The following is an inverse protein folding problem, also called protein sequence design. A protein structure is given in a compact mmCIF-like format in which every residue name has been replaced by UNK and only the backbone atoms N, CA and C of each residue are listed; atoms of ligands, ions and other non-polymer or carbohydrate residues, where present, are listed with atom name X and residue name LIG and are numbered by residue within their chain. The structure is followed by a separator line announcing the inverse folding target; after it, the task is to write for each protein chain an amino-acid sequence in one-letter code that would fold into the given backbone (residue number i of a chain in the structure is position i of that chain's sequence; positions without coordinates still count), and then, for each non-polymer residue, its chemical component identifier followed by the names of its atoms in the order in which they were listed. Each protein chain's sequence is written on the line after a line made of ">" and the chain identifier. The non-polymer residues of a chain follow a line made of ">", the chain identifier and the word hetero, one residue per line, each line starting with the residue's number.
data_IF_575010732238
#
_entry.id   IF_575010732238
#
_cell.length_a   1.000
_cell.length_b   1.000
_cell.length_c   1.000
_cell.angle_alpha   90.00
_cell.angle_beta   90.00
_cell.angle_gamma   90.00
#
_symmetry.space_group_name_H-M   'P 1'
#
loop_
_entity.id
_entity.type
_entity.pdbx_description
1 polymer ?
#
# COMPACT_ATOMS: atom_id res chain seq x y z
N UNK A 1 19.19 -13.49 -5.85
CA UNK A 1 18.86 -11.84 -6.29
C UNK A 1 20.25 -11.05 -5.95
N UNK A 2 20.79 -10.30 -7.43
CA UNK A 2 22.10 -9.64 -7.29
C UNK A 2 21.56 -8.27 -6.34
N UNK A 3 22.27 -7.56 -5.55
CA UNK A 3 22.06 -6.86 -4.75
C UNK A 3 20.79 -5.86 -4.62
N UNK A 4 20.15 -5.68 -4.49
CA UNK A 4 18.96 -5.38 -3.92
C UNK A 4 18.54 -5.13 -3.34
N UNK A 5 18.00 -3.78 -2.63
CA UNK A 5 17.36 -3.75 -1.16
C UNK A 5 15.51 -3.80 -1.15
N UNK A 6 14.90 -3.96 0.21
CA UNK A 6 13.72 -4.13 -0.16
C UNK A 6 12.74 -2.69 -0.11
N UNK A 7 13.47 -1.59 0.23
CA UNK A 7 13.03 -0.31 -0.12
C UNK A 7 12.75 0.41 -1.46
N UNK A 8 11.33 1.24 -1.52
CA UNK A 8 11.32 2.08 -2.77
C UNK A 8 12.17 2.10 -3.33
N UNK A 9 13.57 2.76 -3.06
CA UNK A 9 14.63 3.64 -3.20
C UNK A 9 15.79 2.78 -3.07
N UNK A 10 16.04 1.49 -2.89
CA UNK A 10 17.21 0.69 -3.32
C UNK A 10 17.03 -0.34 -4.57
N UNK A 11 16.29 -0.01 -5.51
CA UNK A 11 16.45 -0.53 -7.05
C UNK A 11 16.96 0.80 -7.89
N UNK A 12 17.60 0.34 -9.28
CA UNK A 12 18.05 0.77 -10.18
C UNK A 12 17.11 1.97 -11.01
N UNK A 13 15.57 0.78 -11.64
CA UNK A 13 15.06 1.63 -11.85
C UNK A 13 14.06 2.51 -10.96
N UNK A 14 13.64 2.38 -9.91
CA UNK A 14 13.31 3.19 -8.29
C UNK A 14 14.76 4.74 -9.24
N UNK A 15 15.83 4.70 -8.53
CA UNK A 15 16.90 5.54 -8.64
C UNK A 15 17.12 6.15 -10.24
N UNK A 16 17.10 5.67 -11.21
CA UNK A 16 16.29 6.35 -12.50
C UNK A 16 15.78 7.14 -12.76
N UNK A 17 14.36 6.65 -12.00
CA UNK A 17 13.32 7.17 -11.64
C UNK A 17 12.60 8.82 -11.55
N UNK A 18 13.63 8.51 -10.14
CA UNK A 18 13.80 9.91 -9.22
C UNK A 18 14.25 11.09 -9.92
N UNK A 19 15.50 11.01 -11.26
CA UNK A 19 16.02 12.31 -11.01
C UNK A 19 14.87 12.59 -12.41
N UNK A 20 13.98 12.04 -12.80
CA UNK A 20 12.70 12.51 -14.00
C UNK A 20 11.51 13.09 -13.13
N UNK A 21 11.55 12.99 -11.68
CA UNK A 21 10.41 13.43 -11.28
C UNK A 21 10.67 15.15 -10.90
N UNK A 22 10.23 16.08 -11.92
CA UNK A 22 10.15 17.34 -11.97
C UNK A 22 9.06 17.90 -10.57
N UNK A 23 7.87 17.84 -11.31
CA UNK A 23 6.51 17.95 -10.79
C UNK A 23 5.57 17.39 -10.24
N UNK A 24 4.40 17.11 -10.04
CA UNK A 24 3.51 16.20 -9.91
C UNK A 24 2.75 15.71 -10.85
N UNK A 25 2.89 16.84 -11.92
CA UNK A 25 2.56 15.70 -13.25
C UNK A 25 3.19 14.87 -13.56
N UNK A 26 4.07 14.42 -13.69
CA UNK A 26 4.97 13.54 -13.96
C UNK A 26 5.04 12.17 -12.83
N UNK A 27 4.60 12.37 -12.04
CA UNK A 27 3.87 11.33 -10.54
C UNK A 27 2.61 10.56 -11.18
N UNK A 28 1.76 11.96 -12.37
CA UNK A 28 0.87 11.26 -12.45
C UNK A 28 1.02 10.74 -13.75
N UNK A 29 2.09 10.96 -14.71
CA UNK A 29 2.13 10.43 -16.51
C UNK A 29 2.75 8.95 -16.23
N UNK A 30 3.74 9.09 -14.81
CA UNK A 30 3.93 7.57 -14.55
C UNK A 30 2.98 6.47 -14.10
N UNK A 31 1.86 6.76 -14.15
CA UNK A 31 1.22 5.95 -13.78
C UNK A 31 -0.09 5.47 -14.60
N UNK A 32 -0.36 6.22 -15.37
CA UNK A 32 -0.70 6.04 -17.13
C UNK A 32 -0.17 4.75 -18.11
N UNK A 33 0.61 4.42 -17.73
CA UNK A 33 1.88 3.60 -18.68
C UNK A 33 1.42 2.03 -18.62
N UNK A 34 0.77 1.70 -17.20
CA UNK A 34 -0.02 0.24 -16.83
C UNK A 34 -1.33 0.58 -17.07
N UNK A 35 -1.68 -0.76 -18.18
CA UNK A 35 -3.20 -1.15 -18.63
C UNK A 35 -3.76 -2.13 -17.75
N UNK A 36 -5.08 -1.54 -17.47
CA UNK A 36 -5.75 -2.68 -15.92
C UNK A 36 -5.74 -4.50 -16.34
N UNK A 37 -5.43 -4.87 -17.77
CA UNK A 37 -5.52 -6.12 -18.02
C UNK A 37 -4.14 -6.70 -17.90
N UNK A 38 -3.12 -6.64 -18.41
CA UNK A 38 -1.84 -6.84 -18.43
C UNK A 38 -0.75 -7.03 -17.49
N UNK A 39 -0.23 -7.84 -17.12
CA UNK A 39 1.16 -8.20 -16.48
C UNK A 39 1.85 -6.51 -16.45
N UNK A 40 2.24 -6.37 -14.95
CA UNK A 40 3.18 -5.04 -14.72
C UNK A 40 4.74 -5.64 -14.61
N UNK A 41 5.53 -5.23 -15.39
CA UNK A 41 6.98 -5.53 -15.28
C UNK A 41 7.44 -4.50 -13.78
N UNK A 42 8.46 -5.64 -14.07
CA UNK A 42 9.49 -5.16 -12.44
C UNK A 42 9.59 -3.64 -12.62
N UNK A 43 9.89 -3.07 -13.82
CA UNK A 43 10.43 -1.78 -14.01
C UNK A 43 9.33 -0.61 -13.96
N UNK A 44 8.66 -0.82 -14.36
CA UNK A 44 6.97 -0.29 -14.20
C UNK A 44 6.58 -0.17 -12.86
N UNK A 45 6.50 -1.40 -12.25
CA UNK A 45 6.21 -1.76 -10.64
C UNK A 45 7.13 -1.12 -9.99
N UNK A 46 8.55 -0.70 -9.65
CA UNK A 46 9.32 -0.11 -9.57
C UNK A 46 8.88 1.49 -8.94
N UNK A 47 8.63 2.06 -10.02
CA UNK A 47 8.19 3.92 -10.68
C UNK A 47 6.84 3.71 -9.63
N UNK A 48 5.93 2.90 -9.96
CA UNK A 48 4.51 3.01 -9.25
C UNK A 48 4.43 3.26 -7.75
N UNK A 49 5.73 2.34 -7.42
CA UNK A 49 6.45 2.26 -5.63
C UNK A 49 7.15 3.50 -5.26
N UNK A 50 7.80 4.44 -6.28
CA UNK A 50 8.23 5.65 -5.97
C UNK A 50 6.86 6.34 -5.79
N UNK A 51 6.11 6.35 -6.84
CA UNK A 51 4.84 7.92 -7.35
C UNK A 51 4.03 7.53 -5.81
N UNK A 52 3.47 6.26 -5.16
CA UNK A 52 2.67 6.18 -3.92
C UNK A 52 4.07 6.59 -2.42
N UNK A 53 5.41 6.66 -2.99
CA UNK A 53 6.04 7.02 -2.17
C UNK A 53 5.69 8.33 -1.53
N UNK A 54 5.97 9.03 -3.34
CA UNK A 54 6.27 10.84 -3.35
C UNK A 54 4.64 11.44 -2.59
N UNK A 55 3.62 10.42 -2.86
CA UNK A 55 2.01 10.83 -2.30
C UNK A 55 1.82 10.69 -0.90
N UNK A 56 2.32 9.66 -0.39
CA UNK A 56 2.49 9.81 1.16
C UNK A 56 3.24 10.74 1.96
N UNK A 57 4.89 11.25 1.01
CA UNK A 57 5.38 12.22 1.16
C UNK A 57 4.41 13.29 1.35
N UNK A 58 3.93 13.87 0.13
CA UNK A 58 2.82 14.96 0.12
C UNK A 58 2.12 15.31 0.97
N UNK A 59 1.69 13.85 1.42
CA UNK A 59 0.47 14.26 2.53
C UNK A 59 0.84 14.71 4.09
N UNK A 60 2.65 14.47 3.84
CA UNK A 60 3.04 14.78 5.44
C UNK A 60 4.00 13.48 5.89
N UNK A 61 3.55 12.07 5.45
CA UNK A 61 4.23 10.90 5.87
C UNK A 61 5.08 10.52 5.08
N UNK A 62 6.03 11.05 5.00
CA UNK A 62 7.67 10.71 4.35
C UNK A 62 8.36 9.59 4.92
N UNK A 63 8.90 8.51 4.14
CA UNK A 63 10.15 7.91 4.28
C UNK A 63 11.23 8.24 4.70
N UNK A 64 12.03 7.31 5.47
CA UNK A 64 13.09 7.68 6.05
C UNK A 64 14.12 7.58 4.71
N UNK A 65 14.04 6.61 4.08
CA UNK A 65 14.74 6.34 2.85
C UNK A 65 14.58 7.16 1.61
N UNK A 66 14.12 8.37 1.62
CA UNK A 66 13.63 9.33 0.60
C UNK A 66 15.06 9.82 0.04
N UNK A 67 15.46 9.77 -1.07
CA UNK A 67 16.06 10.43 -1.38
C UNK A 67 16.50 12.08 -1.09
N UNK A 68 17.02 12.63 -0.55
CA UNK A 68 17.82 13.91 -0.24
C UNK A 68 16.96 15.03 -1.17
N UNK A 69 17.76 14.65 -2.35
CA UNK A 69 17.34 16.06 -3.62
C UNK A 69 15.49 15.70 -4.28
N UNK A 70 15.27 14.41 -3.79
CA UNK A 70 13.59 14.45 -3.82
C UNK A 70 12.61 14.93 -2.48
N UNK A 71 13.37 14.59 -1.51
CA UNK A 71 12.96 15.04 -0.19
C UNK A 71 12.47 16.81 -0.60
N UNK A 72 13.58 17.36 -1.06
CA UNK A 72 14.05 18.56 -1.62
C UNK A 72 12.52 19.70 -1.86
N UNK A 73 12.97 18.74 -3.28
CA UNK A 73 11.93 18.96 -4.41
C UNK A 73 10.33 18.64 -3.77
N UNK A 74 9.76 17.70 -3.62
CA UNK A 74 8.58 17.28 -3.13
C UNK A 74 7.74 18.43 -2.68
N UNK A 75 8.19 19.49 -1.69
CA UNK A 75 7.33 20.60 -0.83
C UNK A 75 7.27 21.36 -1.62
N UNK A 76 7.59 21.45 -3.25
CA UNK A 76 7.72 22.26 -4.42
C UNK A 76 6.05 21.81 -4.90
N UNK A 77 6.14 20.68 -4.90
CA UNK A 77 4.92 19.91 -5.92
C UNK A 77 3.68 20.82 -4.73
N UNK A 78 3.25 20.74 -3.43
CA UNK A 78 2.39 21.22 -3.03
C UNK A 78 1.57 19.53 -3.00
N UNK A 79 0.18 20.07 -2.16
CA UNK A 79 -0.56 18.44 -1.90
C UNK A 79 -1.25 17.99 -3.06
N UNK A 80 -1.05 16.85 -2.90
CA UNK A 80 -1.46 15.76 -3.84
C UNK A 80 -2.62 16.28 -4.53
N UNK A 81 -3.13 16.43 -5.89
CA UNK A 81 -4.39 16.17 -5.89
C UNK A 81 -5.51 14.82 -5.68
N UNK A 82 -6.69 14.81 -5.33
CA UNK A 82 -7.39 13.50 -5.23
C UNK A 82 -7.25 12.58 -5.74
N UNK A 83 -7.33 13.04 -7.07
CA UNK A 83 -7.03 11.73 -8.18
C UNK A 83 -5.79 11.30 -8.30
N UNK A 84 -4.59 11.60 -7.98
CA UNK A 84 -3.11 11.65 -7.92
C UNK A 84 -3.18 10.27 -7.15
N UNK A 85 -4.07 11.03 -5.77
CA UNK A 85 -3.88 9.94 -4.56
C UNK A 85 -4.53 8.81 -4.82
N UNK A 86 -5.94 8.65 -5.33
CA UNK A 86 -6.66 7.58 -5.55
C UNK A 86 -5.99 7.02 -6.26
N UNK A 87 -5.22 7.12 -7.81
CA UNK A 87 -4.63 6.41 -9.04
C UNK A 87 -3.15 5.83 -8.03
N UNK A 88 -2.36 6.45 -7.29
CA UNK A 88 -1.09 6.01 -6.27
C UNK A 88 -1.69 4.38 -5.61
N UNK A 89 -2.60 4.62 -5.20
CA UNK A 89 -3.17 3.83 -4.40
C UNK A 89 -3.70 2.34 -4.74
N UNK A 90 -4.34 2.68 -6.30
CA UNK A 90 -5.10 1.49 -7.11
C UNK A 90 -4.01 1.22 -7.82
N UNK A 91 -3.08 2.03 -8.35
CA UNK A 91 -1.96 0.96 -9.30
C UNK A 91 -0.89 0.10 -8.31
N UNK A 92 -0.32 0.86 -6.85
CA UNK A 92 0.06 0.16 -5.69
C UNK A 92 -0.56 -1.20 -5.68
N UNK A 93 -2.10 -1.12 -5.39
CA UNK A 93 -2.90 -2.30 -4.86
C UNK A 93 -2.19 -3.14 -6.67
N UNK A 94 -2.47 -2.71 -7.84
CA UNK A 94 -2.44 -3.48 -8.58
C UNK A 94 -1.23 -4.07 -8.90
N UNK A 95 0.16 -3.49 -8.60
CA UNK A 95 1.69 -3.69 -8.50
C UNK A 95 1.52 -5.14 -7.51
N UNK A 96 1.12 -5.01 -6.48
CA UNK A 96 0.45 -6.24 -5.57
C UNK A 96 0.09 -7.15 -5.90
N UNK A 97 -0.74 -7.40 -6.51
CA UNK A 97 -1.56 -7.95 -7.49
C UNK A 97 -0.82 -9.05 -8.45
N UNK A 98 -0.16 -8.21 -9.30
CA UNK A 98 0.05 -8.77 -10.81
C UNK A 98 1.47 -8.45 -10.86
N UNK A 99 2.21 -7.50 -10.51
CA UNK A 99 3.55 -6.99 -11.06
C UNK A 99 4.41 -8.58 -11.15
N UNK A 100 5.26 -8.37 -12.05
CA UNK A 100 6.46 -9.12 -12.19
C UNK A 100 7.57 -9.12 -10.85
N UNK A 101 7.56 -7.87 -10.58
CA UNK A 101 8.42 -6.91 -9.17
C UNK A 101 7.94 -8.26 -8.30
N UNK A 102 6.83 -8.97 -8.04
CA UNK A 102 5.90 -9.13 -6.87
C UNK A 102 6.25 -11.01 -6.87
N UNK A 103 6.42 -11.41 -8.37
CA UNK A 103 6.93 -13.13 -8.48
C UNK A 103 8.60 -12.87 -8.06
N UNK A 104 9.16 -11.76 -8.82
CA UNK A 104 10.85 -12.15 -8.19
C UNK A 104 11.00 -11.99 -6.52
N UNK A 105 10.53 -11.54 -5.94
CA UNK A 105 10.35 -11.43 -4.37
C UNK A 105 9.57 -12.75 -3.85
N UNK A 106 9.02 -13.69 -4.48
CA UNK A 106 8.60 -14.34 -3.97
C UNK A 106 9.69 -15.65 -4.13
N UNK A 107 10.63 -15.56 -5.11
CA UNK A 107 11.29 -16.61 -5.38
C UNK A 107 12.93 -16.49 -4.26
N UNK A 108 11.91 -15.04 -3.21
CA UNK A 108 13.56 -15.50 -2.43
C UNK A 108 12.61 -15.69 -1.04
N UNK A 109 13.32 -14.68 0.10
CA UNK A 109 12.41 -14.23 1.20
C UNK A 109 11.97 -13.17 0.70
N UNK A 110 10.40 -12.72 1.25
CA UNK A 110 10.07 -12.00 0.63
C UNK A 110 9.45 -10.67 2.09
N UNK A 111 10.25 -11.37 3.04
CA UNK A 111 9.66 -10.68 4.28
C UNK A 111 10.18 -9.11 4.48
N UNK A 112 11.32 -8.80 4.23
CA UNK A 112 11.83 -7.35 4.23
C UNK A 112 11.12 -6.70 3.22
N UNK A 113 10.79 -7.27 2.18
CA UNK A 113 10.19 -6.42 1.32
C UNK A 113 8.29 -6.22 1.41
N UNK A 114 7.59 -7.53 1.65
CA UNK A 114 6.72 -7.14 2.34
C UNK A 114 6.42 -6.22 3.38
N UNK A 115 7.18 -6.17 4.48
CA UNK A 115 7.27 -4.95 5.33
C UNK A 115 7.24 -3.62 4.69
N UNK A 116 8.26 -3.47 4.28
CA UNK A 116 8.18 -2.26 3.36
C UNK A 116 6.94 -1.63 2.66
N UNK A 117 6.78 -2.46 2.09
CA UNK A 117 5.22 -2.64 1.11
C UNK A 117 4.15 -2.43 2.18
N UNK A 118 4.27 -2.54 3.32
CA UNK A 118 2.63 -2.43 4.49
C UNK A 118 3.24 -1.50 5.54
N UNK A 119 4.44 -1.16 5.21
CA UNK A 119 4.93 0.71 5.86
C UNK A 119 4.13 1.46 4.98
N UNK A 120 4.17 1.69 3.66
CA UNK A 120 4.25 2.19 2.63
C UNK A 120 2.30 2.52 2.68
N UNK A 121 2.21 1.35 2.59
CA UNK A 121 0.55 1.05 2.86
C UNK A 121 -0.13 1.75 3.86
N UNK A 122 0.55 2.03 4.99
CA UNK A 122 -0.02 2.10 6.35
C UNK A 122 0.19 3.66 6.03
N UNK A 123 1.40 4.58 5.52
CA UNK A 123 1.77 5.87 5.11
C UNK A 123 0.58 6.22 4.21
N UNK A 124 0.41 5.76 3.40
CA UNK A 124 -0.88 6.23 2.51
C UNK A 124 -2.48 6.48 2.89
N UNK A 125 -2.41 5.49 3.80
CA UNK A 125 -3.82 5.58 4.51
C UNK A 125 -3.71 6.76 5.84
N UNK A 126 -2.87 7.09 6.27
CA UNK A 126 -2.30 8.30 7.45
C UNK A 126 -3.75 9.53 6.64
N UNK A 127 -4.37 10.47 7.33
CA UNK A 127 -5.16 11.53 6.92
C UNK A 127 -3.57 12.50 6.70
N UNK A 128 -3.90 13.54 5.60
CA UNK A 128 -2.85 14.60 5.75
C UNK A 128 -2.84 14.90 6.71
N UNK A 129 -1.41 15.48 6.52
CA UNK A 129 -1.06 15.67 8.27
C UNK A 129 -1.16 17.30 8.29
N UNK A 130 -1.36 17.90 8.15
CA UNK A 130 -2.31 19.50 8.25
C UNK A 130 -3.80 19.71 8.50
N UNK A 131 -4.36 18.53 8.50
CA UNK A 131 -5.96 18.42 8.57
C UNK A 131 -6.21 18.56 9.83
N UNK A 132 -6.93 19.70 9.89
CA UNK A 132 -7.76 20.38 11.36
C UNK A 132 -8.81 19.25 12.29
N UNK A 133 -8.15 18.73 12.71
CA UNK A 133 -9.40 17.61 13.81
C UNK A 133 -10.65 17.57 13.90
N UNK A 134 -11.60 17.88 12.48
CA UNK A 134 -13.15 17.69 12.50
C UNK A 134 -13.38 16.55 13.48
N UNK A 135 -14.54 17.44 14.39
CA UNK A 135 -14.59 16.27 15.23
C UNK A 135 -14.72 15.29 15.87
N UNK A 136 -13.93 14.39 16.19
CA UNK A 136 -13.69 12.82 15.79
C UNK A 136 -14.49 12.21 16.63
N UNK A 137 -15.67 11.32 16.52
CA UNK A 137 -16.20 10.69 17.55
C UNK A 137 -15.13 9.63 18.15
N UNK A 138 -14.30 9.37 19.67
CA UNK A 138 -14.04 8.79 19.47
C UNK A 138 -14.49 6.97 19.56
N UNK A 139 -13.74 7.16 18.13
CA UNK A 139 -14.09 5.29 18.09
C UNK A 139 -13.26 5.08 19.22
N UNK A 140 -14.16 3.90 20.27
CA UNK A 140 -13.35 3.35 21.19
C UNK A 140 -12.62 2.13 20.66
N UNK A 141 -11.28 2.24 21.14
CA UNK A 141 -10.28 1.61 20.23
C UNK A 141 -10.76 -0.19 21.02
N UNK A 142 -10.84 -0.77 20.32
CA UNK A 142 -10.51 -2.08 20.15
C UNK A 142 -9.67 -2.63 21.07
N UNK A 143 -9.35 -2.57 22.13
CA UNK A 143 -7.76 -2.91 22.60
C UNK A 143 -7.83 -4.36 23.07
N UNK A 144 -7.42 -5.33 22.17
CA UNK A 144 -7.00 -6.71 22.17
C UNK A 144 -6.13 -6.67 23.06
N UNK A 145 -5.96 -7.84 23.54
CA UNK A 145 -5.01 -8.09 24.66
C UNK A 145 -4.21 -9.21 24.76
N UNK A 146 -5.05 -10.17 23.39
CA UNK A 146 -4.64 -11.56 22.87
C UNK A 146 -3.15 -10.99 21.92
N UNK A 147 -2.27 -11.77 22.65
CA UNK A 147 -0.55 -12.16 21.66
C UNK A 147 -0.77 -12.38 20.03
N UNK A 148 0.06 -11.94 19.52
CA UNK A 148 -0.33 -11.68 17.94
C UNK A 148 0.64 -13.21 17.70
N UNK A 149 0.36 -14.04 17.24
CA UNK A 149 0.65 -15.71 17.02
C UNK A 149 1.90 -15.95 15.98
N UNK A 150 2.40 -14.53 15.86
CA UNK A 150 3.89 -14.25 14.93
C UNK A 150 5.04 -13.99 16.09
N UNK A 151 4.67 -12.78 16.68
CA UNK A 151 5.38 -11.97 17.80
C UNK A 151 5.15 -12.07 18.37
N UNK A 152 4.23 -12.86 19.19
CA UNK A 152 4.05 -12.91 20.78
C UNK A 152 3.52 -11.36 21.84
N UNK A 153 3.13 -10.22 21.04
CA UNK A 153 2.99 -8.65 21.41
C UNK A 153 1.58 -8.71 21.83
N UNK A 154 1.46 -8.28 22.52
CA UNK A 154 -0.37 -8.11 22.31
C UNK A 154 -0.80 -6.95 21.48
N UNK A 155 -1.71 -6.99 20.83
CA UNK A 155 -2.64 -6.73 19.88
C UNK A 155 -2.50 -4.99 19.41
N UNK A 156 -2.91 -4.34 20.96
CA UNK A 156 -3.04 -3.00 21.42
C UNK A 156 -3.71 -2.54 20.44
N UNK A 157 -3.89 -1.50 19.98
CA UNK A 157 -4.21 -0.38 18.98
C UNK A 157 -3.95 -0.37 17.64
N UNK A 158 -3.21 -1.68 17.07
CA UNK A 158 -2.32 -1.61 16.06
C UNK A 158 -3.49 -2.17 14.98
N UNK A 159 -3.50 -2.07 13.69
CA UNK A 159 -4.16 -3.36 12.53
C UNK A 159 -3.64 -4.47 12.92
N UNK A 160 -5.29 -5.37 13.25
CA UNK A 160 -4.84 -6.82 13.30
C UNK A 160 -6.11 -7.24 13.08
N UNK A 161 -6.50 -8.73 12.63
CA UNK A 161 -7.32 -9.63 12.21
C UNK A 161 -7.41 -10.71 12.87
N UNK A 162 -8.29 -11.40 12.88
CA UNK A 162 -8.39 -13.03 13.55
C UNK A 162 -8.21 -13.74 12.43
N UNK A 163 -7.48 -15.09 12.24
CA UNK A 163 -6.97 -15.85 11.13
C UNK A 163 -7.41 -16.97 11.82
N UNK A 164 -7.77 -18.06 10.31
CA UNK A 164 -7.68 -19.63 11.18
C UNK A 164 -7.11 -20.30 9.61
N UNK A 165 -6.37 -21.41 10.03
CA UNK A 165 -6.02 -22.28 8.64
C UNK A 165 -6.54 -23.52 9.27
N UNK A 166 -6.95 -23.87 8.04
CA UNK A 166 -7.53 -25.17 8.25
C UNK A 166 -6.59 -26.08 7.34
N UNK A 167 -5.81 -27.35 7.97
CA UNK A 167 -5.25 -28.45 7.47
C UNK A 167 -5.95 -29.44 6.73
N UNK A 168 -6.15 -30.16 5.61
CA UNK A 168 -6.99 -31.12 5.62
C UNK A 168 -5.59 -31.82 5.04
N UNK A 169 -5.59 -33.28 5.77
CA UNK A 169 -4.57 -34.33 5.68
C UNK A 169 -5.50 -35.57 4.57
N UNK A 170 -6.58 -35.40 4.25
CA UNK A 170 -7.19 -36.08 2.92
C UNK A 170 -7.71 -37.36 3.60
N UNK A 171 -7.72 -37.41 5.34
CA UNK A 171 -8.32 -38.24 6.44
C UNK A 171 -9.34 -37.91 6.61
N UNK A 172 -10.00 -36.81 5.85
CA UNK A 172 -11.62 -36.26 6.08
C UNK A 172 -11.60 -35.70 7.33
N UNK A 173 -10.84 -35.82 8.75
CA UNK A 173 -10.78 -34.72 9.77
C UNK A 173 -9.70 -33.98 9.18
N UNK A 174 -10.21 -31.97 8.90
CA UNK A 174 -9.72 -30.88 8.74
C UNK A 174 -9.38 -30.90 10.60
N UNK A 175 -7.99 -30.09 10.65
CA UNK A 175 -7.52 -30.02 11.60
C UNK A 175 -7.67 -27.95 11.12
N UNK A 176 -8.65 -27.55 12.12
CA UNK A 176 -8.42 -25.79 12.25
C UNK A 176 -7.49 -25.27 13.44
N UNK A 177 -6.79 -24.65 13.22
CA UNK A 177 -6.15 -23.77 13.99
C UNK A 177 -6.24 -22.44 13.54
N UNK A 178 -6.34 -21.52 14.59
CA UNK A 178 -6.41 -19.77 14.17
C UNK A 178 -5.82 -19.45 15.76
N UNK A 179 -5.89 -18.41 15.13
CA UNK A 179 -5.22 -16.84 16.27
C UNK A 179 -5.25 -15.51 15.75
N UNK A 180 -4.53 -14.55 16.45
CA UNK A 180 -4.79 -13.03 16.30
C UNK A 180 -2.85 -12.55 15.58
N UNK A 181 -3.52 -12.38 14.65
CA UNK A 181 -2.13 -11.39 14.02
C UNK A 181 -2.31 -10.19 14.04
N UNK A 182 -1.30 -9.50 14.29
CA UNK A 182 -1.13 -7.63 13.42
C UNK A 182 -0.91 -7.75 12.20
N UNK A 183 -1.33 -7.21 11.42
CA UNK A 183 -1.32 -6.92 9.96
C UNK A 183 -0.05 -7.02 9.38
N UNK A 184 0.61 -6.34 10.37
CA UNK A 184 2.37 -6.16 9.96
C UNK A 184 3.08 -7.10 9.64
N UNK A 185 3.14 -7.95 10.58
CA UNK A 185 3.24 -9.38 11.07
C UNK A 185 3.26 -10.70 10.09
N UNK A 186 1.13 -10.54 9.71
CA UNK A 186 1.20 -11.61 8.79
C UNK A 186 1.16 -11.30 7.67
N UNK A 187 1.05 -10.04 6.78
CA UNK A 187 1.74 -9.70 6.01
C UNK A 187 3.33 -10.17 5.78
N UNK A 188 3.94 -9.94 6.46
CA UNK A 188 5.49 -10.70 6.47
C UNK A 188 5.90 -11.91 6.35
N UNK A 189 4.81 -12.75 6.87
CA UNK A 189 4.59 -14.03 6.73
C UNK A 189 3.93 -14.72 5.05
N UNK A 190 3.56 -13.70 4.62
CA UNK A 190 2.66 -14.15 3.73
C UNK A 190 3.24 -14.06 1.90
N UNK A 191 2.72 -14.75 1.10
CA UNK A 191 3.18 -14.74 -0.43
C UNK A 191 2.98 -12.90 -0.26
N UNK A 192 3.98 -12.61 -1.26
CA UNK A 192 4.25 -10.80 -1.62
C UNK A 192 2.29 -10.54 -2.03
N UNK A 193 2.22 -10.89 -3.03
CA UNK A 193 0.56 -10.92 -4.02
C UNK A 193 -0.89 -11.45 -2.90
N UNK A 194 -0.53 -12.01 -1.66
CA UNK A 194 -1.52 -11.91 -0.89
C UNK A 194 -1.52 -11.17 0.18
N UNK A 195 -0.54 -10.40 0.43
CA UNK A 195 -1.38 -9.46 1.47
C UNK A 195 -2.38 -8.61 1.60
N UNK A 196 -2.36 -8.36 2.77
CA UNK A 196 -3.64 -8.21 3.15
C UNK A 196 -3.42 -6.82 2.90
N UNK A 197 -4.53 -5.83 2.50
CA UNK A 197 -4.75 -4.77 1.94
C UNK A 197 -6.04 -3.94 2.90
N UNK A 198 -5.85 -3.07 4.04
CA UNK A 198 -6.65 -2.28 4.35
C UNK A 198 -6.99 -0.35 4.14
N UNK A 199 -7.61 -0.50 3.31
CA UNK A 199 -7.58 1.04 2.73
C UNK A 199 -8.66 1.63 3.85
N UNK A 200 -8.21 2.73 4.33
CA UNK A 200 -8.77 3.92 4.93
C UNK A 200 -9.46 4.91 4.12
N UNK A 201 -10.85 5.31 3.47
CA UNK A 201 -10.65 6.21 3.10
C UNK A 201 -11.34 8.03 4.39
N UNK A 202 -10.05 8.12 4.36
CA UNK A 202 -10.41 9.78 5.42
C UNK A 202 -11.63 10.66 4.97
N UNK A 203 -11.76 10.87 3.59
CA UNK A 203 -12.89 11.51 3.21
C UNK A 203 -13.91 11.06 3.18
N UNK A 204 -14.72 12.04 3.97
CA UNK A 204 -15.94 11.65 3.78
C UNK A 204 -16.73 11.19 2.59
N UNK A 205 -17.04 10.09 2.24
CA UNK A 205 -17.76 9.74 1.06
C UNK A 205 -18.89 10.70 1.08
N UNK A 206 -19.48 11.45 0.08
CA UNK A 206 -20.96 12.10 0.05
C UNK A 206 -21.64 10.85 -0.28
N UNK A 207 -22.82 10.04 0.44
CA UNK A 207 -23.59 9.19 -0.08
C UNK A 207 -24.69 9.90 -1.29
N UNK A 208 -24.89 10.98 -1.53
CA UNK A 208 -24.89 11.56 -2.68
C UNK A 208 -24.66 11.19 -3.61
N UNK A 209 -23.31 11.62 -3.75
CA UNK A 209 -22.77 11.83 -4.74
C UNK A 209 -22.24 9.85 -5.20
N UNK A 210 -21.61 8.85 -3.80
CA UNK A 210 -21.74 7.60 -4.92
C UNK A 210 -22.80 7.05 -4.80
N UNK A 211 -24.09 7.41 -4.30
CA UNK A 211 -25.27 7.15 -5.44
C UNK A 211 -25.63 7.96 -6.85
N UNK A 212 -25.13 8.88 -6.86
CA UNK A 212 -25.36 8.86 -8.43
C UNK A 212 -24.11 8.83 -9.42
N UNK A 213 -22.71 8.33 -8.72
CA UNK A 213 -22.39 7.76 -9.61
C UNK A 213 -22.41 5.89 -9.91
N UNK A 214 -22.98 5.61 -8.91
CA UNK A 214 -23.46 4.04 -8.98
C UNK A 214 -24.38 4.17 -10.12
N UNK A 215 -25.67 5.14 -9.69
CA UNK A 215 -26.61 5.23 -11.03
C UNK A 215 -26.13 5.58 -11.81
N UNK A 216 -25.60 6.22 -12.32
CA UNK A 216 -24.51 6.69 -14.12
C UNK A 216 -24.74 5.40 -14.54
N UNK A 217 -25.35 5.44 -15.52
CA UNK A 217 -25.18 4.78 -16.70
C UNK A 217 -23.69 4.85 -17.36
N UNK A 218 -22.14 3.59 -17.85
CA UNK A 218 -21.60 4.28 -18.62
C UNK A 218 -21.59 4.84 -19.96
N UNK A 219 -21.26 6.16 -19.74
CA UNK A 219 -21.85 6.43 -21.23
C UNK A 219 -20.39 5.85 -22.00
N UNK A 220 -20.96 5.23 -23.45
CA UNK A 220 -20.13 4.96 -24.21
C UNK A 220 -19.42 5.89 -24.97
N UNK A 221 -18.66 6.37 -24.02
CA UNK A 221 -17.69 7.38 -24.93
C UNK A 221 -16.41 8.07 -23.81
N UNK A 222 -15.61 7.36 -23.64
CA UNK A 222 -14.55 8.50 -22.80
C UNK A 222 -13.24 6.84 -22.86
#
# INVERSE_FOLDING_TARGET
>A
MGTWGAGAFENDAALDFVPEIETAHDLADALTTSTPDEPIDADTACRIVVVAECVAAMRGHPSQDIPEGLAERLPTFGKPSRSLFHHAREHLAAVMLRSELMELWAEGDPSPFNLAMHDLLERLNLPVADTPKLGRRVKKTVNNRSPCSFCDEPMGEDQFSQFSITLDHGDGEPLTRGGWAHHRCLNGALHPKHMIRVYKNDEPVDPDELDRLLDSKPTAED
#
